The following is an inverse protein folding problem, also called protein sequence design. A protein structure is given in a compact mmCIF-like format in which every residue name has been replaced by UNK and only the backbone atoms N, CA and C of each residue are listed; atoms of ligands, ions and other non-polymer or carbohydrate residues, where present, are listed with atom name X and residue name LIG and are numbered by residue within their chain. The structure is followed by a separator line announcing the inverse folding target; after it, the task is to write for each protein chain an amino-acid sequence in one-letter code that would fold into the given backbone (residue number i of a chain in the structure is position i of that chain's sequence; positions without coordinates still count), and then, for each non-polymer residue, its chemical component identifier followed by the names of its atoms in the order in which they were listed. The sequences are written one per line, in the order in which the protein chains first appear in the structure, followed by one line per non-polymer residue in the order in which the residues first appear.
data_IF_073226141859
#
_entry.id   IF_073226141859
#
_cell.length_a   1.000
_cell.length_b   1.000
_cell.length_c   1.000
_cell.angle_alpha   90.00
_cell.angle_beta   90.00
_cell.angle_gamma   90.00
#
_symmetry.space_group_name_H-M   'P 1'
#
loop_
_entity.id
_entity.type
_entity.pdbx_description
1 polymer ?
#
# COMPACT_ATOMS: atom_id res chain seq x y z
N UNK A 1 3.23 1.91 -6.46
CA UNK A 1 3.18 1.72 -5.33
C UNK A 1 3.90 0.45 -4.14
N UNK A 2 4.73 1.20 -3.28
CA UNK A 2 5.41 0.52 -2.48
C UNK A 2 4.43 0.31 -1.26
N UNK A 3 4.83 -1.52 -0.45
CA UNK A 3 4.31 -1.40 1.00
C UNK A 3 5.52 -1.12 1.74
N UNK A 4 4.55 0.15 2.82
CA UNK A 4 5.80 0.37 4.14
C UNK A 4 5.61 -1.03 5.04
N UNK A 5 4.51 -1.20 5.03
CA UNK A 5 4.34 -2.28 6.17
C UNK A 5 3.10 -2.59 6.25
N UNK A 6 2.97 -3.82 7.18
CA UNK A 6 1.15 -4.42 7.29
C UNK A 6 0.80 -4.67 8.68
N UNK A 7 0.09 -4.40 9.18
CA UNK A 7 -0.51 -5.30 10.39
C UNK A 7 -0.47 -6.60 10.68
N UNK A 8 0.62 -7.21 11.63
CA UNK A 8 0.77 -8.90 11.48
C UNK A 8 -0.59 -9.52 12.16
N UNK A 9 -0.73 -10.44 12.35
CA UNK A 9 -2.23 -11.16 12.64
C UNK A 9 -1.85 -11.64 13.96
N UNK A 10 -3.03 -11.40 14.87
CA UNK A 10 -3.54 -11.27 15.86
C UNK A 10 -2.59 -12.90 16.62
N UNK A 11 -1.92 -12.29 17.67
CA UNK A 11 -1.01 -13.25 18.33
C UNK A 11 -1.75 -14.73 18.30
N UNK A 12 -1.21 -15.90 18.22
CA UNK A 12 -1.96 -16.98 18.23
C UNK A 12 -1.81 -17.64 19.35
N UNK A 13 -1.02 -17.70 20.50
CA UNK A 13 -0.94 -17.93 21.72
C UNK A 13 -1.69 -17.16 22.33
N UNK A 14 -1.71 -16.13 22.45
CA UNK A 14 -3.35 -15.32 23.00
C UNK A 14 -4.72 -16.06 23.05
N UNK A 15 -5.12 -16.47 21.54
CA UNK A 15 -5.86 -17.27 21.02
C UNK A 15 -5.92 -18.70 21.82
N UNK A 16 -5.04 -19.32 22.19
CA UNK A 16 -4.93 -20.79 22.68
C UNK A 16 -5.08 -20.02 24.10
N UNK A 17 -4.54 -19.40 25.01
CA UNK A 17 -4.63 -19.16 25.88
C UNK A 17 -6.06 -18.44 26.69
N UNK A 18 -6.61 -17.89 25.76
CA UNK A 18 -7.81 -17.78 25.86
C UNK A 18 -9.31 -19.13 25.23
N UNK A 19 -8.84 -19.57 25.18
CA UNK A 19 -9.27 -21.08 24.12
C UNK A 19 -10.08 -20.18 23.68
N UNK A 20 -9.88 -19.83 21.97
CA UNK A 20 -10.65 -19.08 21.19
C UNK A 20 -10.46 -20.44 20.30
N UNK A 21 -11.40 -21.05 20.00
CA UNK A 21 -11.24 -21.68 18.63
C UNK A 21 -12.07 -21.52 17.69
N UNK A 22 -12.25 -20.38 17.15
CA UNK A 22 -13.48 -19.87 16.24
C UNK A 22 -13.89 -18.37 16.98
N UNK A 23 -14.58 -17.65 16.04
CA UNK A 23 -14.89 -16.09 15.45
C UNK A 23 -16.26 -16.28 15.21
N UNK A 24 -17.40 -15.12 15.44
CA UNK A 24 -17.13 -13.74 16.03
C UNK A 24 -16.84 -14.75 17.83
N UNK A 25 -16.41 -13.42 18.71
CA UNK A 25 -16.32 -13.59 20.03
C UNK A 25 -16.45 -13.14 20.98
N UNK A 26 -16.95 -12.61 22.45
CA UNK A 26 -17.21 -11.58 22.84
C UNK A 26 -16.05 -10.26 22.67
N UNK A 27 -14.68 -10.94 22.57
CA UNK A 27 -13.53 -9.84 22.17
C UNK A 27 -13.27 -10.06 20.76
N UNK A 28 -13.66 -10.45 20.08
CA UNK A 28 -13.33 -10.57 18.20
C UNK A 28 -15.05 -10.42 17.60
N UNK A 29 -14.90 -9.03 17.35
CA UNK A 29 -16.62 -9.23 16.81
C UNK A 29 -17.00 -9.36 15.34
N UNK A 30 -16.10 -9.97 15.06
CA UNK A 30 -15.78 -10.52 13.22
C UNK A 30 -15.36 -12.20 13.34
N UNK A 31 -15.63 -13.15 12.03
CA UNK A 31 -15.26 -14.16 11.67
C UNK A 31 -13.90 -13.76 11.34
N UNK A 32 -13.81 -12.36 10.37
CA UNK A 32 -13.08 -12.14 9.50
C UNK A 32 -11.44 -10.98 10.60
N UNK A 33 -10.77 -11.29 10.62
CA UNK A 33 -9.30 -10.22 10.70
C UNK A 33 -9.38 -9.35 9.80
N UNK A 34 -9.20 -7.86 9.88
CA UNK A 34 -8.99 -6.85 9.12
C UNK A 34 -7.69 -6.90 8.60
N UNK A 35 -7.45 -6.31 7.51
CA UNK A 35 -6.19 -6.41 7.11
C UNK A 35 -6.00 -4.86 6.46
N UNK A 36 -4.59 -4.19 7.13
CA UNK A 36 -4.39 -3.30 7.09
C UNK A 36 -3.05 -2.95 6.65
N UNK A 37 -2.71 -1.81 5.74
CA UNK A 37 -1.57 -2.07 4.88
C UNK A 37 -1.08 -0.33 4.89
N UNK A 38 -0.17 -0.20 5.01
CA UNK A 38 0.64 1.55 4.86
C UNK A 38 1.38 1.18 3.41
N UNK A 39 0.89 1.99 2.84
CA UNK A 39 1.45 2.03 1.21
C UNK A 39 1.99 3.78 1.26
N UNK A 40 3.17 3.52 0.83
CA UNK A 40 3.59 4.51 -0.69
C UNK A 40 2.89 4.93 -1.86
N UNK A 41 2.77 6.09 -1.93
CA UNK A 41 1.80 6.26 -3.40
C UNK A 41 3.57 7.75 -3.85
N UNK A 42 3.76 6.93 -5.21
CA UNK A 42 5.08 8.38 -5.62
C UNK A 42 4.24 8.37 -6.70
N UNK A 43 3.91 9.72 -6.50
CA UNK A 43 3.10 10.37 -7.96
C UNK A 43 4.62 10.84 -9.12
N UNK A 44 3.96 10.32 -10.23
CA UNK A 44 4.90 10.62 -11.26
C UNK A 44 5.83 11.76 -11.25
N UNK A 45 6.31 11.55 -12.05
CA UNK A 45 7.84 13.49 -12.29
C UNK A 45 7.14 14.05 -13.65
N UNK A 46 6.19 15.23 -12.75
CA UNK A 46 5.91 15.88 -13.78
C UNK A 46 7.31 16.72 -14.39
N UNK A 47 7.36 16.58 -16.21
CA UNK A 47 8.52 17.45 -16.28
C UNK A 47 7.62 19.19 -16.14
N UNK A 48 8.75 19.86 -15.33
CA UNK A 48 8.27 21.23 -14.89
C UNK A 48 8.77 22.18 -16.67
N UNK A 49 7.79 22.18 -17.55
CA UNK A 49 7.61 22.98 -18.26
C UNK A 49 6.87 24.74 -18.15
N UNK A 50 8.20 25.76 -17.90
CA UNK A 50 7.95 27.02 -17.67
C UNK A 50 7.09 27.22 -16.63
N UNK A 51 7.18 26.66 -15.32
CA UNK A 51 6.14 27.12 -13.94
C UNK A 51 5.09 26.08 -13.94
N UNK A 52 4.40 25.57 -14.76
CA UNK A 52 3.35 24.85 -15.07
C UNK A 52 3.24 23.23 -14.83
N UNK A 53 3.01 22.53 -13.89
CA UNK A 53 2.89 21.54 -12.89
C UNK A 53 2.68 20.40 -14.54
N UNK A 54 3.14 19.50 -15.27
CA UNK A 54 2.21 18.94 -16.12
C UNK A 54 1.91 17.17 -15.94
N UNK A 55 0.76 16.74 -15.78
CA UNK A 55 0.55 14.99 -15.41
C UNK A 55 1.52 13.92 -16.16
N UNK A 56 2.30 13.21 -15.07
CA UNK A 56 3.74 12.82 -16.00
C UNK A 56 3.49 11.85 -16.45
N UNK A 57 3.90 11.83 -17.45
CA UNK A 57 4.17 10.53 -18.52
C UNK A 57 5.05 9.77 -18.00
N UNK A 58 4.64 8.48 -18.03
CA UNK A 58 5.27 7.28 -17.11
C UNK A 58 6.07 6.74 -18.78
N UNK A 59 7.37 6.17 -17.96
CA UNK A 59 8.62 5.91 -18.83
C UNK A 59 8.19 5.39 -19.98
N UNK A 60 8.71 4.92 -20.83
CA UNK A 60 8.35 4.38 -22.07
C UNK A 60 8.75 5.13 -23.39
N UNK A 61 9.75 6.02 -23.82
CA UNK A 61 10.30 6.82 -24.81
C UNK A 61 11.93 6.81 -24.67
N UNK A 62 12.36 6.53 -25.59
CA UNK A 62 14.49 6.32 -25.93
C UNK A 62 14.43 7.76 -26.14
N UNK A 63 15.22 8.49 -25.57
CA UNK A 63 15.58 9.86 -26.36
C UNK A 63 16.23 9.54 -27.91
N UNK A 64 15.62 10.21 -28.86
CA UNK A 64 15.85 10.71 -29.98
C UNK A 64 16.31 12.35 -30.02
N UNK A 65 17.91 12.74 -30.06
CA UNK A 65 18.55 13.65 -30.41
C UNK A 65 17.90 14.69 -31.46
N UNK A 66 17.68 15.59 -31.59
CA UNK A 66 18.15 16.82 -32.34
C UNK A 66 18.51 16.60 -33.59
N UNK A 67 17.57 17.22 -34.89
CA UNK A 67 18.18 18.15 -35.77
C UNK A 67 17.21 18.64 -36.19
N UNK A 68 17.23 19.98 -36.92
CA UNK A 68 16.80 20.63 -37.61
C UNK A 68 15.52 21.54 -37.54
#
# INVERSE_FOLDING_TARGET
MNVLGVLGPLDPQWLVDNNITGCPHPHIPSDHFSLLTQLELQPPLLPLVNGVHLPSRRHGEPSVSSVS
#
